data_IF_560552297899
#
_entry.id   IF_560552297899
#
_cell.length_a   1.000
_cell.length_b   1.000
_cell.length_c   1.000
_cell.angle_alpha   90.00
_cell.angle_beta   90.00
_cell.angle_gamma   90.00
#
_symmetry.space_group_name_H-M   'P 1'
#
loop_
_entity.id
_entity.type
_entity.pdbx_description
1 polymer ?
#
# COMPACT_ATOMS: atom_id res chain seq x y z
N UNK A 1 -0.10 -43.08 17.87
CA UNK A 1 0.26 -41.83 18.72
C UNK A 1 -0.78 -40.91 17.85
N UNK A 2 -2.23 -40.50 18.33
CA UNK A 2 -3.25 -40.05 18.22
C UNK A 2 -2.36 -38.56 17.72
N UNK A 3 -2.46 -37.88 16.84
CA UNK A 3 -2.32 -36.04 16.98
C UNK A 3 -3.40 -35.81 16.70
N UNK A 4 -3.65 -35.10 18.37
CA UNK A 4 -4.63 -34.55 18.76
C UNK A 4 -4.80 -33.22 17.19
N UNK A 5 -5.80 -32.93 16.83
CA UNK A 5 -6.60 -32.21 16.14
C UNK A 5 -6.87 -31.49 16.77
N UNK A 6 -6.36 -29.96 17.33
CA UNK A 6 -6.71 -28.91 17.65
C UNK A 6 -8.26 -28.29 16.77
N UNK A 7 -9.11 -28.90 17.66
CA UNK A 7 -10.26 -27.86 17.57
C UNK A 7 -10.32 -26.69 17.62
N UNK A 8 -10.81 -26.39 16.02
CA UNK A 8 -10.82 -24.74 15.55
C UNK A 8 -12.03 -24.24 15.86
N UNK A 9 -12.85 -24.58 16.91
CA UNK A 9 -14.39 -23.77 17.18
C UNK A 9 -14.08 -22.58 17.12
N UNK A 10 -14.63 -22.13 15.76
CA UNK A 10 -14.45 -20.20 15.69
C UNK A 10 -15.45 -19.66 16.94
N UNK A 11 -14.87 -19.37 18.59
CA UNK A 11 -15.29 -18.85 19.37
C UNK A 11 -16.35 -17.37 19.34
N UNK A 12 -17.16 -17.39 18.71
CA UNK A 12 -18.22 -16.20 18.32
C UNK A 12 -17.10 -15.30 19.22
N UNK A 13 -17.03 -13.76 19.16
CA UNK A 13 -16.52 -13.01 19.71
C UNK A 13 -17.86 -12.32 20.90
N UNK A 14 -16.92 -11.95 21.57
CA UNK A 14 -17.44 -11.24 23.12
C UNK A 14 -17.26 -10.01 22.99
N UNK A 15 -18.45 -9.09 22.48
CA UNK A 15 -18.28 -7.62 22.50
C UNK A 15 -18.66 -7.19 23.94
N UNK A 16 -18.03 -6.61 24.97
CA UNK A 16 -18.86 -6.05 26.29
C UNK A 16 -18.94 -4.64 25.75
N UNK A 17 -20.07 -3.63 26.24
CA UNK A 17 -20.32 -2.52 26.20
C UNK A 17 -20.36 -1.73 27.84
N UNK A 18 -18.84 -1.12 28.31
CA UNK A 18 -18.41 -0.49 29.29
C UNK A 18 -18.09 0.77 29.62
N UNK A 19 -18.24 1.36 30.57
CA UNK A 19 -17.93 2.82 31.01
C UNK A 19 -16.56 3.08 31.15
N UNK A 20 -15.82 1.39 31.66
CA UNK A 20 -14.36 1.83 31.13
C UNK A 20 -13.61 0.06 31.59
N UNK A 21 -12.78 -0.68 30.90
CA UNK A 21 -12.15 -1.83 30.53
C UNK A 21 -11.88 -2.28 31.87
N UNK A 22 -12.38 -3.92 32.15
CA UNK A 22 -12.33 -4.34 33.48
C UNK A 22 -11.00 -5.50 33.53
N UNK A 23 -10.17 -5.41 34.65
CA UNK A 23 -8.89 -5.98 34.90
C UNK A 23 -9.40 -7.24 34.18
N UNK A 24 -8.86 -8.46 33.83
CA UNK A 24 -9.23 -9.84 33.50
C UNK A 24 -10.00 -10.44 32.77
N UNK A 25 -10.44 -9.46 32.37
CA UNK A 25 -11.48 -9.67 30.84
C UNK A 25 -11.21 -10.80 29.92
N UNK A 26 -10.14 -10.44 29.54
CA UNK A 26 -8.98 -11.47 28.71
C UNK A 26 -9.44 -12.96 29.05
N UNK A 27 -9.19 -13.52 30.40
CA UNK A 27 -9.52 -14.15 30.43
C UNK A 27 -10.90 -15.07 30.81
N UNK A 28 -11.88 -13.77 30.61
CA UNK A 28 -13.00 -14.30 30.90
C UNK A 28 -13.94 -14.56 29.58
N UNK A 29 -13.11 -14.59 28.14
CA UNK A 29 -12.88 -14.44 26.42
C UNK A 29 -13.44 -13.36 25.99
N UNK A 30 -13.50 -12.24 26.78
CA UNK A 30 -13.80 -11.05 26.56
C UNK A 30 -13.09 -10.46 25.01
N UNK A 31 -13.35 -10.25 24.21
CA UNK A 31 -12.49 -10.41 22.76
C UNK A 31 -12.45 -8.58 22.29
N UNK A 32 -13.33 -7.78 23.01
CA UNK A 32 -13.22 -6.29 22.35
C UNK A 32 -14.06 -5.33 23.50
N UNK A 33 -13.71 -4.21 23.94
CA UNK A 33 -14.68 -3.44 24.19
C UNK A 33 -15.11 -2.69 23.43
N UNK A 34 -16.09 -2.11 23.79
CA UNK A 34 -16.81 -0.73 23.19
C UNK A 34 -16.76 0.18 24.70
N UNK A 35 -16.41 1.27 24.80
CA UNK A 35 -15.78 2.36 25.92
C UNK A 35 -17.07 3.06 25.35
N UNK A 36 -17.98 3.69 26.80
CA UNK A 36 -19.23 5.16 25.97
C UNK A 36 -18.05 5.97 26.84
N UNK A 37 -18.35 7.25 25.93
CA UNK A 37 -19.69 7.42 25.04
C UNK A 37 -19.02 6.78 23.18
N UNK A 38 -19.88 6.42 22.57
CA UNK A 38 -19.27 6.06 21.24
C UNK A 38 -20.06 6.49 20.62
N UNK A 39 -19.84 6.93 19.25
CA UNK A 39 -20.77 6.98 18.02
C UNK A 39 -21.17 5.51 16.75
N UNK A 40 -22.17 5.50 16.64
CA UNK A 40 -22.50 4.35 16.17
C UNK A 40 -21.64 4.16 14.69
N UNK A 41 -21.09 5.03 13.74
CA UNK A 41 -20.45 5.02 13.36
C UNK A 41 -18.73 3.82 13.16
N UNK A 42 -18.63 4.36 14.81
CA UNK A 42 -17.33 3.65 15.95
C UNK A 42 -17.88 2.47 16.13
N UNK A 43 -18.88 1.71 16.20
CA UNK A 43 -19.84 0.31 16.61
C UNK A 43 -19.56 -0.29 15.08
N UNK A 44 -20.30 0.27 14.69
CA UNK A 44 -20.46 -0.26 12.75
C UNK A 44 -18.91 -0.79 12.21
N UNK A 45 -18.12 0.15 12.49
CA UNK A 45 -16.63 -0.11 12.46
C UNK A 45 -16.07 -1.52 13.31
N UNK A 46 -16.31 -1.18 14.57
CA UNK A 46 -16.03 -2.44 15.37
C UNK A 46 -16.68 -3.74 14.93
N UNK A 47 -17.87 -3.73 14.86
CA UNK A 47 -18.63 -5.11 14.26
C UNK A 47 -18.19 -5.44 13.15
N UNK A 48 -18.14 -4.72 11.76
CA UNK A 48 -17.93 -5.06 10.90
C UNK A 48 -16.42 -5.62 11.18
N UNK A 49 -15.20 -4.93 11.52
CA UNK A 49 -13.73 -5.81 11.91
C UNK A 49 -14.21 -6.92 12.39
N UNK A 50 -15.30 -7.58 13.31
CA UNK A 50 -14.72 -8.20 14.01
C UNK A 50 -16.26 -9.43 13.34
N UNK A 51 -16.89 -8.95 12.41
CA UNK A 51 -17.45 -10.17 11.10
C UNK A 51 -16.67 -10.75 9.96
N UNK A 52 -15.20 -10.04 10.02
CA UNK A 52 -14.69 -10.49 9.00
C UNK A 52 -13.41 -11.07 9.97
N UNK A 53 -13.25 -11.26 11.27
CA UNK A 53 -11.87 -12.15 11.88
C UNK A 53 -11.68 -13.75 11.27
N UNK A 54 -12.60 -13.99 10.53
CA UNK A 54 -12.42 -15.76 9.89
C UNK A 54 -11.25 -15.88 9.23
N UNK A 55 -10.78 -14.45 8.62
CA UNK A 55 -9.26 -14.92 7.28
C UNK A 55 -8.88 -13.71 7.94
N UNK A 56 -7.71 -13.86 8.02
CA UNK A 56 -6.42 -12.63 7.81
C UNK A 56 -6.88 -11.97 6.92
N UNK A 57 -6.92 -10.44 7.47
CA UNK A 57 -7.46 -9.32 6.53
C UNK A 57 -6.24 -8.75 6.42
N UNK A 58 -5.20 -9.65 6.01
CA UNK A 58 -3.97 -8.63 4.86
C UNK A 58 -3.41 -9.91 4.15
N UNK A 59 -3.17 -10.18 2.71
CA UNK A 59 -3.03 -10.78 2.12
C UNK A 59 -1.75 -10.19 0.85
N UNK A 60 -0.76 -10.68 1.25
CA UNK A 60 0.38 -10.56 0.57
C UNK A 60 0.55 -10.73 -1.12
N UNK A 61 0.40 -9.23 -1.91
CA UNK A 61 0.39 -9.33 -3.56
C UNK A 61 1.23 -10.80 -4.24
N UNK A 62 0.48 -11.88 -4.78
CA UNK A 62 0.43 -12.79 -5.28
C UNK A 62 1.82 -12.43 -6.61
N UNK A 63 2.85 -13.09 -6.55
CA UNK A 63 4.38 -12.62 -7.58
C UNK A 63 3.21 -12.82 -9.11
N UNK A 64 3.69 -11.48 -10.23
CA UNK A 64 3.05 -11.98 -11.34
C UNK A 64 3.49 -13.24 -12.22
N UNK A 65 2.65 -13.77 -13.24
CA UNK A 65 3.19 -15.11 -14.04
C UNK A 65 4.70 -14.43 -14.93
N UNK A 66 4.65 -13.66 -15.05
CA UNK A 66 5.94 -12.90 -15.96
C UNK A 66 7.38 -12.40 -15.14
N UNK A 67 7.00 -12.57 -13.79
CA UNK A 67 8.23 -12.10 -12.64
C UNK A 67 9.56 -11.96 -13.23
N UNK A 68 10.17 -12.60 -13.93
CA UNK A 68 11.32 -13.05 -14.25
C UNK A 68 11.92 -11.96 -15.32
N UNK A 69 10.98 -12.10 -16.45
CA UNK A 69 11.24 -11.28 -17.36
C UNK A 69 10.67 -9.47 -16.50
N UNK A 70 9.77 -9.27 -15.92
CA UNK A 70 9.22 -8.00 -15.58
C UNK A 70 10.51 -7.31 -14.40
N UNK A 71 11.75 -8.15 -13.90
CA UNK A 71 12.80 -7.91 -13.00
C UNK A 71 13.60 -8.10 -13.47
N UNK A 72 13.60 -8.38 -14.69
CA UNK A 72 14.78 -8.36 -15.89
C UNK A 72 14.45 -6.72 -16.61
N UNK A 73 13.95 -6.42 -17.10
CA UNK A 73 13.53 -5.11 -17.10
C UNK A 73 13.67 -4.23 -16.76
N UNK A 74 12.85 -4.22 -15.43
CA UNK A 74 13.25 -3.54 -13.86
C UNK A 74 14.65 -3.46 -14.09
N UNK A 75 15.54 -4.54 -13.55
CA UNK A 75 17.16 -3.76 -13.59
C UNK A 75 17.77 -3.44 -14.77
N UNK A 76 17.34 -3.72 -15.91
CA UNK A 76 17.39 -2.93 -17.07
C UNK A 76 17.75 -1.38 -17.32
N UNK A 77 16.98 -0.60 -16.32
CA UNK A 77 16.26 0.63 -16.02
C UNK A 77 17.63 1.56 -15.67
N UNK A 78 18.43 0.43 -15.07
CA UNK A 78 19.28 0.88 -14.09
C UNK A 78 19.66 2.15 -13.57
N UNK A 79 18.19 2.27 -12.64
CA UNK A 79 17.48 2.98 -11.67
C UNK A 79 17.35 2.64 -10.10
N UNK A 80 17.82 1.34 -9.96
CA UNK A 80 17.49 0.77 -8.32
C UNK A 80 19.31 1.29 -8.26
N UNK A 81 18.56 2.30 -6.94
CA UNK A 81 20.05 2.11 -5.48
C UNK A 81 20.26 3.65 -6.18
N UNK A 82 19.75 4.20 -7.11
CA UNK A 82 20.58 5.68 -7.81
C UNK A 82 19.92 7.12 -6.75
N UNK A 83 21.18 7.12 -7.10
CA UNK A 83 20.37 9.07 -5.74
C UNK A 83 19.36 9.65 -7.00
N UNK A 84 18.87 10.62 -6.02
CA UNK A 84 17.08 11.48 -6.34
C UNK A 84 17.15 11.94 -7.89
N UNK A 85 16.63 12.43 -8.63
CA UNK A 85 17.14 12.64 -9.93
C UNK A 85 15.35 13.61 -10.37
N UNK A 86 16.00 15.18 -10.26
CA UNK A 86 15.05 16.51 -10.01
C UNK A 86 14.02 15.63 -11.29
N UNK A 87 13.81 15.16 -12.43
CA UNK A 87 12.81 14.83 -13.46
C UNK A 87 12.31 13.20 -12.96
N UNK A 88 11.86 12.92 -11.71
CA UNK A 88 11.22 11.78 -11.01
C UNK A 88 10.73 12.83 -10.06
N UNK A 89 11.43 13.88 -8.83
CA UNK A 89 11.13 14.53 -7.68
C UNK A 89 10.06 15.78 -7.98
N UNK A 90 10.00 16.29 -9.48
CA UNK A 90 8.88 17.33 -10.10
C UNK A 90 7.92 16.46 -10.29
N UNK A 91 7.47 15.30 -10.79
CA UNK A 91 6.63 14.44 -10.63
C UNK A 91 5.68 14.17 -9.24
N UNK A 92 6.71 14.02 -8.47
CA UNK A 92 6.15 12.89 -7.24
C UNK A 92 5.41 14.75 -6.32
N UNK A 93 6.19 15.86 -6.76
CA UNK A 93 5.42 17.07 -6.21
C UNK A 93 4.49 17.70 -7.16
N UNK A 94 4.47 17.32 -7.57
CA UNK A 94 3.47 17.91 -8.63
C UNK A 94 2.51 16.99 -7.97
N UNK A 95 2.03 15.75 -8.13
CA UNK A 95 1.32 14.77 -7.67
C UNK A 95 0.57 14.98 -6.44
N UNK A 96 1.09 15.48 -5.41
CA UNK A 96 1.61 15.77 -3.93
C UNK A 96 0.94 17.21 -4.03
N UNK A 97 1.03 18.16 -4.89
CA UNK A 97 0.51 19.40 -4.42
C UNK A 97 -1.34 18.95 -5.54
N UNK A 98 -0.73 18.72 -6.40
CA UNK A 98 -2.50 18.73 -7.30
C UNK A 98 -3.38 17.96 -6.36
N UNK A 99 -3.12 16.56 -6.08
CA UNK A 99 -4.36 15.91 -5.56
C UNK A 99 -4.02 16.38 -3.55
N UNK A 100 -3.47 17.26 -3.23
CA UNK A 100 -3.28 17.59 -1.82
C UNK A 100 -3.48 16.68 -0.79
N UNK A 101 -2.53 15.40 -1.80
CA UNK A 101 -2.26 14.45 -0.51
C UNK A 101 -0.56 14.35 -0.03
N UNK A 102 -0.35 13.82 1.33
CA UNK A 102 1.24 14.25 1.87
C UNK A 102 2.12 13.60 1.30
N UNK A 103 1.59 12.39 0.77
CA UNK A 103 2.71 11.58 0.48
C UNK A 103 2.61 11.22 -1.06
N UNK A 104 3.68 11.29 -1.74
CA UNK A 104 3.55 10.97 -3.24
C UNK A 104 4.67 10.22 -3.83
N UNK A 105 5.02 8.96 -4.04
CA UNK A 105 6.04 8.14 -4.71
C UNK A 105 6.15 7.84 -5.93
N UNK A 106 7.27 7.56 -6.78
CA UNK A 106 8.00 6.90 -7.29
C UNK A 106 8.38 5.70 -6.92
N UNK A 107 8.07 4.14 -6.97
CA UNK A 107 7.98 3.25 -6.47
C UNK A 107 8.43 2.26 -7.52
N UNK A 108 9.27 1.67 -7.47
CA UNK A 108 9.72 0.38 -8.07
C UNK A 108 9.99 -0.83 -7.79
N UNK A 109 9.25 -1.87 -7.74
CA UNK A 109 8.79 -3.21 -7.20
C UNK A 109 10.12 -3.84 -7.51
N UNK A 110 11.24 -4.18 -6.57
CA UNK A 110 12.48 -5.30 -7.30
C UNK A 110 11.44 -6.73 -6.32
N UNK A 111 12.73 -7.45 -6.35
CA UNK A 111 11.89 -9.13 -5.40
C UNK A 111 11.52 -9.08 -4.41
N UNK A 112 12.01 -8.53 -3.08
CA UNK A 112 11.94 -8.56 -1.93
C UNK A 112 11.50 -7.35 -1.37
N UNK A 113 11.97 -6.34 -1.90
CA UNK A 113 11.53 -4.90 -1.67
C UNK A 113 10.76 -4.16 -2.51
N UNK A 114 9.83 -3.28 -2.27
CA UNK A 114 9.72 -2.01 -2.93
C UNK A 114 10.57 -0.68 -2.78
N UNK A 115 11.57 -0.13 -3.80
CA UNK A 115 12.14 0.64 -3.69
C UNK A 115 11.78 2.40 -4.29
N UNK A 116 11.91 3.35 -3.39
CA UNK A 116 11.61 4.82 -4.04
C UNK A 116 12.39 5.62 -4.73
N UNK A 117 12.16 5.41 -5.92
CA UNK A 117 12.94 6.39 -6.46
C UNK A 117 12.85 7.83 -6.63
N UNK A 118 11.59 8.26 -6.10
CA UNK A 118 11.62 9.49 -5.82
C UNK A 118 10.22 9.53 -4.53
N UNK A 119 10.29 10.37 -3.69
CA UNK A 119 9.31 10.17 -2.36
C UNK A 119 9.27 11.62 -2.10
N UNK A 120 7.52 12.19 -1.68
CA UNK A 120 7.59 13.32 -0.87
C UNK A 120 6.84 12.97 -0.04
N UNK A 121 6.97 13.71 1.62
CA UNK A 121 6.34 12.51 2.60
C UNK A 121 7.11 11.82 3.45
N UNK A 122 8.05 11.08 3.16
CA UNK A 122 8.23 9.58 3.46
C UNK A 122 10.04 9.75 3.64
N UNK A 123 10.38 10.20 4.54
CA UNK A 123 12.07 9.59 5.18
C UNK A 123 12.46 8.68 4.61
N UNK A 124 12.02 7.43 4.55
CA UNK A 124 12.64 6.08 4.31
C UNK A 124 12.55 5.91 3.08
N UNK A 125 13.75 4.86 2.69
CA UNK A 125 14.13 4.57 0.93
C UNK A 125 13.39 3.57 -0.11
N UNK A 126 13.07 2.65 1.03
CA UNK A 126 12.33 1.22 0.56
C UNK A 126 11.62 0.81 1.75
N UNK A 127 10.69 -0.27 1.49
CA UNK A 127 9.71 -1.15 2.10
C UNK A 127 10.01 -2.00 1.82
N UNK A 128 9.60 -3.92 2.64
CA UNK A 128 9.62 -5.07 2.10
C UNK A 128 8.38 -4.89 1.24
N UNK A 129 8.42 -5.52 -0.01
CA UNK A 129 7.40 -6.21 -0.81
C UNK A 129 6.61 -6.58 -0.32
N UNK A 130 6.55 -7.45 0.66
CA UNK A 130 5.20 -8.16 1.29
C UNK A 130 4.26 -7.18 1.62
N UNK A 131 4.70 -6.39 2.67
CA UNK A 131 3.79 -5.11 2.87
C UNK A 131 3.47 -4.12 1.93
N UNK A 132 3.61 -4.27 0.74
CA UNK A 132 3.57 -3.03 0.09
C UNK A 132 2.40 -2.92 -0.74
N UNK A 133 1.84 -2.24 -1.17
CA UNK A 133 0.41 -1.63 -1.41
C UNK A 133 0.57 -1.45 -3.14
N UNK A 134 1.83 -1.25 -3.89
CA UNK A 134 2.33 -1.18 -4.91
C UNK A 134 2.74 -2.53 -5.57
N UNK A 135 2.89 -3.69 -4.82
CA UNK A 135 2.94 -4.84 -5.37
C UNK A 135 1.90 -5.40 -5.85
N UNK A 136 0.58 -5.24 -5.37
CA UNK A 136 -0.94 -5.30 -6.03
C UNK A 136 -0.86 -4.73 -7.21
N UNK A 137 -1.17 -3.41 -7.29
CA UNK A 137 -1.17 -2.78 -8.50
C UNK A 137 -0.16 -3.19 -9.73
N UNK A 138 1.37 -3.73 -9.62
CA UNK A 138 2.07 -4.46 -10.30
C UNK A 138 1.37 -6.03 -11.14
N UNK A 139 0.77 -6.51 -9.87
CA UNK A 139 0.10 -7.92 -10.13
C UNK A 139 -1.32 -7.29 -11.07
N UNK A 140 -2.55 -7.00 -10.62
CA UNK A 140 -3.30 -6.35 -11.21
C UNK A 140 -2.89 -5.48 -12.53
N UNK A 141 -1.79 -5.03 -12.58
CA UNK A 141 -1.64 -4.17 -13.98
C UNK A 141 -2.60 -3.23 -14.18
N UNK A 142 -3.32 -2.48 -13.36
CA UNK A 142 -4.26 -1.70 -13.17
C UNK A 142 -4.02 -0.68 -11.67
N UNK A 143 -4.89 0.91 -12.43
CA UNK A 143 -5.02 1.66 -11.44
C UNK A 143 -5.69 1.23 -9.67
N UNK A 144 -5.08 0.84 -8.85
CA UNK A 144 -5.54 0.36 -7.89
C UNK A 144 -5.64 1.78 -6.83
N UNK A 145 -7.14 1.88 -6.07
CA UNK A 145 -7.34 2.66 -5.46
C UNK A 145 -8.40 2.06 -4.02
N UNK A 146 -7.79 2.15 -3.01
CA UNK A 146 -7.90 2.11 -1.14
C UNK A 146 -8.31 3.23 -0.72
N UNK A 147 -9.45 3.76 -0.73
CA UNK A 147 -10.31 4.61 -0.11
C UNK A 147 -10.09 4.77 1.56
N UNK A 148 -9.97 3.62 2.19
CA UNK A 148 -9.61 3.10 3.63
C UNK A 148 -9.55 1.96 3.80
N UNK A 149 -7.88 2.17 3.76
CA UNK A 149 -7.12 0.78 4.26
C UNK A 149 -7.42 -0.09 5.19
N UNK A 150 -7.98 0.07 6.36
CA UNK A 150 -9.00 -0.46 7.38
C UNK A 150 -9.65 -1.23 7.03
N UNK A 151 -10.96 -0.60 6.34
CA UNK A 151 -11.84 -1.61 5.48
C UNK A 151 -11.77 -2.40 3.94
N UNK A 152 -10.54 -2.09 3.47
CA UNK A 152 -9.94 -3.39 2.69
C UNK A 152 -10.02 -4.67 3.05
N UNK A 153 -10.41 -5.89 2.89
CA UNK A 153 -9.57 -7.08 3.19
C UNK A 153 -8.48 -7.35 2.80
N UNK A 154 -8.01 -6.88 1.73
CA UNK A 154 -6.55 -7.28 1.44
C UNK A 154 -5.26 -6.31 2.47
N UNK A 155 -5.75 -5.18 2.86
CA UNK A 155 -4.95 -4.70 3.60
C UNK A 155 -5.11 -4.17 5.18
N UNK A 156 -6.28 -3.92 5.52
CA UNK A 156 -7.06 -4.07 7.24
C UNK A 156 -6.08 -4.25 8.08
N UNK A 157 -5.40 -5.21 7.96
CA UNK A 157 -4.14 -6.05 8.94
C UNK A 157 -2.77 -5.62 8.50
N UNK A 158 -3.10 -5.03 7.35
CA UNK A 158 -0.97 -4.90 6.83
C UNK A 158 -0.51 -4.01 7.65
N UNK A 159 0.98 -4.80 8.13
CA UNK A 159 2.03 -3.62 9.01
C UNK A 159 1.59 -2.33 9.02
N UNK A 160 1.46 -2.00 7.42
CA UNK A 160 1.31 -0.24 7.06
C UNK A 160 0.30 0.36 7.22
N UNK A 161 -0.69 -0.35 7.69
CA UNK A 161 -2.10 0.15 8.11
C UNK A 161 -1.98 0.31 9.86
N UNK A 162 -1.79 -1.06 10.86
CA UNK A 162 -1.58 -0.86 12.19
C UNK A 162 -0.85 -0.73 12.78
N UNK A 163 0.34 -0.86 12.17
CA UNK A 163 1.66 0.25 12.86
C UNK A 163 2.02 1.49 11.98
N UNK A 164 2.68 1.84 12.03
CA UNK A 164 3.43 3.17 11.32
C UNK A 164 4.08 2.94 10.11
N UNK A 165 3.62 3.92 8.96
CA UNK A 165 2.93 5.32 9.11
C UNK A 165 1.47 5.41 9.30
N UNK A 166 0.35 3.88 9.39
CA UNK A 166 -0.51 4.23 9.48
C UNK A 166 -1.29 4.80 8.10
N UNK A 167 -1.77 4.01 6.94
CA UNK A 167 -1.72 4.31 5.61
C UNK A 167 -3.79 4.00 5.86
N UNK A 168 -4.10 4.73 5.63
CA UNK A 168 -5.55 4.57 5.46
C UNK A 168 -5.97 5.17 3.93
N UNK A 169 -5.46 5.70 3.28
CA UNK A 169 -5.43 6.19 1.85
C UNK A 169 -4.62 5.52 0.85
N UNK A 170 -4.56 5.12 -0.17
CA UNK A 170 -3.84 4.53 -1.45
C UNK A 170 -3.94 4.72 -2.65
N UNK A 171 -3.74 5.29 -4.02
CA UNK A 171 -4.07 5.64 -5.04
C UNK A 171 -2.64 4.97 -5.68
N UNK A 172 -2.46 4.05 -6.61
CA UNK A 172 -1.55 3.80 -7.43
C UNK A 172 -2.02 3.42 -8.70
N UNK A 173 -0.81 4.09 -9.48
CA UNK A 173 -1.21 3.71 -11.16
C UNK A 173 0.05 2.93 -11.83
N UNK A 174 -0.07 1.97 -12.21
CA UNK A 174 1.58 1.12 -12.46
C UNK A 174 2.06 1.40 -13.62
N UNK A 175 3.22 1.70 -13.50
CA UNK A 175 4.56 2.40 -14.33
C UNK A 175 4.40 0.91 -15.29
N UNK A 176 4.11 0.84 -16.46
CA UNK A 176 4.38 -0.30 -17.70
C UNK A 176 5.28 0.30 -18.35
N UNK A 177 6.25 -0.25 -18.97
CA UNK A 177 7.31 0.35 -19.72
C UNK A 177 6.53 -0.36 -21.24
N UNK A 178 7.24 0.28 -22.61
CA UNK A 178 7.53 -0.19 -23.72
C UNK A 178 7.50 -1.32 -24.12
N UNK A 179 8.21 -2.60 -23.66
CA UNK A 179 7.50 -3.73 -23.90
C UNK A 179 6.94 -4.45 -22.99
N UNK A 180 5.89 -4.01 -21.80
CA UNK A 180 4.99 -4.32 -21.40
C UNK A 180 5.22 -5.00 -19.85
N UNK A 181 6.23 -4.82 -19.45
CA UNK A 181 6.59 -5.36 -18.03
C UNK A 181 6.22 -4.01 -17.13
N UNK A 182 5.49 -4.93 -16.05
CA UNK A 182 5.17 -3.51 -14.70
C UNK A 182 5.96 -3.45 -13.94
N UNK A 183 6.66 -2.42 -14.03
CA UNK A 183 7.85 -1.94 -12.81
C UNK A 183 8.04 -1.93 -11.30
N UNK A 184 6.76 -0.93 -10.97
CA UNK A 184 6.40 -0.29 -10.26
C UNK A 184 4.78 0.23 -10.24
N UNK A 185 5.17 1.46 -9.64
CA UNK A 185 3.76 2.22 -9.40
C UNK A 185 4.32 3.73 -9.39
N UNK A 186 3.70 4.53 -9.65
CA UNK A 186 3.43 6.22 -9.41
C UNK A 186 2.32 6.07 -8.08
N UNK A 187 2.16 6.27 -6.82
CA UNK A 187 0.92 6.42 -6.24
C UNK A 187 1.06 7.51 -4.91
N UNK A 188 -0.14 7.38 -4.47
CA UNK A 188 -0.28 8.52 -3.77
C UNK A 188 -0.78 8.29 -2.18
N UNK A 189 -0.53 8.26 -1.00
CA UNK A 189 -1.06 8.46 0.17
C UNK A 189 -1.54 8.90 1.25
N UNK A 190 -1.99 8.47 1.85
CA UNK A 190 -2.72 9.64 3.25
C UNK A 190 -2.47 8.40 4.42
N UNK A 191 -2.56 9.54 5.55
CA UNK A 191 -3.05 8.70 7.19
C UNK A 191 -4.73 8.71 7.34
N UNK A 192 -5.21 9.54 6.18
CA UNK A 192 -6.59 9.95 6.61
C UNK A 192 -6.86 9.26 5.23
N UNK A 193 -9.04 8.72 5.47
CA UNK A 193 -9.28 8.21 4.40
C UNK A 193 -9.86 9.16 3.34
N UNK A 194 -9.72 8.60 1.91
CA UNK A 194 -10.34 9.69 1.00
C UNK A 194 -10.50 9.22 -0.13
N UNK A 195 -11.57 10.21 -0.94
CA UNK A 195 -12.26 9.64 -1.59
C UNK A 195 -11.71 9.81 -3.19
N UNK A 196 -11.63 8.96 -4.02
CA UNK A 196 -10.67 9.47 -5.04
C UNK A 196 -11.62 9.26 -6.68
N UNK A 197 -11.92 10.30 -7.31
CA UNK A 197 -12.80 10.44 -8.16
C UNK A 197 -12.53 10.03 -9.77
N UNK A 198 -13.11 9.39 -10.61
CA UNK A 198 -12.92 8.97 -11.86
C UNK A 198 -11.98 9.54 -12.86
N UNK A 199 -11.79 10.84 -12.26
CA UNK A 199 -11.63 12.63 -13.14
C UNK A 199 -10.07 12.15 -12.38
N UNK A 200 -9.70 11.85 -10.63
CA UNK A 200 -8.71 12.10 -9.97
C UNK A 200 -7.68 10.79 -10.76
N UNK A 201 -8.66 9.66 -10.68
CA UNK A 201 -7.58 8.50 -11.37
C UNK A 201 -6.92 8.78 -12.66
N UNK A 202 -8.04 9.13 -13.72
CA UNK A 202 -7.08 9.76 -14.91
C UNK A 202 -6.11 10.50 -15.09
N UNK A 203 -6.14 11.54 -13.95
CA UNK A 203 -5.06 12.75 -14.02
C UNK A 203 -3.75 12.15 -13.42
N UNK A 204 -4.07 10.82 -12.33
CA UNK A 204 -2.97 10.26 -11.43
C UNK A 204 -2.59 9.43 -13.34
N UNK A 205 -2.79 8.51 -13.82
CA UNK A 205 -2.28 7.89 -14.87
C UNK A 205 -1.83 8.83 -16.05
N UNK A 206 -2.09 10.18 -16.02
CA UNK A 206 -1.52 11.05 -17.10
C UNK A 206 0.02 11.17 -15.85
N UNK A 207 -0.12 11.54 -15.12
CA UNK A 207 1.09 11.61 -14.27
C UNK A 207 2.55 10.24 -14.59
N UNK A 208 1.64 9.33 -14.09
CA UNK A 208 2.27 7.98 -13.97
C UNK A 208 2.96 7.86 -15.91
N UNK A 209 2.01 8.08 -16.90
CA UNK A 209 2.97 8.54 -18.56
C UNK A 209 3.70 9.37 -18.50
N UNK A 210 4.23 10.82 -17.90
CA UNK A 210 5.40 11.47 -17.77
C UNK A 210 6.33 10.54 -16.83
N UNK A 211 6.06 9.74 -16.12
CA UNK A 211 6.91 8.88 -15.05
C UNK A 211 7.71 7.67 -15.83
N UNK A 212 6.47 6.86 -16.84
CA UNK A 212 7.38 6.23 -18.03
C UNK A 212 8.08 6.29 -18.41
N UNK A 213 7.57 7.70 -19.12
CA UNK A 213 8.66 8.36 -20.50
C UNK A 213 9.92 8.74 -19.83
N UNK A 214 9.87 8.71 -18.08
CA UNK A 214 11.21 9.56 -17.90
C UNK A 214 11.65 8.58 -17.28
N UNK A 215 11.51 6.81 -17.14
CA UNK A 215 11.66 5.55 -16.87
C UNK A 215 12.64 5.42 -18.10
N UNK A 216 12.18 5.28 -19.03
CA UNK A 216 12.48 4.72 -20.40
C UNK A 216 13.00 5.45 -21.36
N UNK A 217 13.55 7.10 -20.50
CA UNK A 217 14.60 8.19 -21.22
C UNK A 217 16.07 7.26 -20.61
N UNK A 218 16.85 7.74 -21.60
CA UNK A 218 18.28 7.27 -21.56
C UNK A 218 18.72 8.03 -20.15
N UNK A 219 19.67 7.80 -19.78
CA UNK A 219 20.37 8.93 -19.03
C UNK A 219 20.90 10.15 -19.47
N UNK A 220 21.21 11.07 -19.43
CA UNK A 220 21.68 11.76 -20.05
C UNK A 220 23.03 11.80 -19.90
N UNK A 221 23.93 10.90 -21.63
CA UNK A 221 25.66 10.68 -21.33
C UNK A 221 25.97 11.94 -20.51
N UNK A 222 26.74 11.83 -19.46
CA UNK A 222 27.61 12.95 -19.00
C UNK A 222 28.33 13.10 -19.82
N UNK A 223 28.22 14.39 -20.17
CA UNK A 223 29.48 15.76 -20.75
C UNK A 223 30.67 15.48 -19.70
N UNK A 224 30.85 14.20 -19.18
CA UNK A 224 32.23 14.89 -18.69
C UNK A 224 33.44 14.70 -19.72
N UNK A 225 34.31 15.95 -20.31
CA UNK A 225 35.03 15.71 -21.41
C UNK A 225 35.48 17.21 -21.56
N UNK A 226 36.19 17.71 -20.85
CA UNK A 226 36.78 19.01 -21.17
C UNK A 226 37.58 19.62 -20.22
#
# INVERSE_FOLDING_TARGET
PERHRADDRRRMPMLVVAGQPQPGAAEAGVSEWLVTPFSSAYVQAKVAAWVHRGASRWRKAALPKDEATRLEALHATGLLDTPPEPRFDRITRLASRFFELPIALITLVDRDRQWFKSSVGLTIAETPRESAFCAHTVVDRATLVVSDALFDDRFAENPLVVGEPRIRFYAGAPLILADGSCVGSLCLLDTRPHRFAAADIRLLEELRDLAVNELEREPAASLAGG
#
